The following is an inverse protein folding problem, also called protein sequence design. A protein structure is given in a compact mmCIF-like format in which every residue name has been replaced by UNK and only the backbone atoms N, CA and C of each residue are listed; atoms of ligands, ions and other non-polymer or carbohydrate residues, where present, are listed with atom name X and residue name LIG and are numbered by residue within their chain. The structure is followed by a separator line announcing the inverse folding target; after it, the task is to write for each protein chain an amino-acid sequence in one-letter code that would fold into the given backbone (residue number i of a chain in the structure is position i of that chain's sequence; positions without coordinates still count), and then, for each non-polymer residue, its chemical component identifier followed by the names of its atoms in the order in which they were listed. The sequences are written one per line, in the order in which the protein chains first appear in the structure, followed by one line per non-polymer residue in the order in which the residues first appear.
data_IF_290948721249
#
_entry.id   IF_290948721249
#
_cell.length_a   1.000
_cell.length_b   1.000
_cell.length_c   1.000
_cell.angle_alpha   90.00
_cell.angle_beta   90.00
_cell.angle_gamma   90.00
#
_symmetry.space_group_name_H-M   'P 1'
#
loop_
_entity.id
_entity.type
_entity.pdbx_description
1 polymer ?
#
# COMPACT_ATOMS: atom_id res chain seq x y z
N UNK A 1 19.01 0.26 -9.37
CA UNK A 1 17.83 0.62 -8.73
C UNK A 1 16.49 0.06 -9.15
N UNK A 2 15.97 -0.06 -10.58
CA UNK A 2 14.52 -1.16 -10.56
C UNK A 2 14.88 -2.57 -10.24
N UNK A 3 15.75 -2.83 -11.05
CA UNK A 3 15.96 -3.99 -11.15
C UNK A 3 16.54 -4.75 -9.79
N UNK A 4 17.67 -4.34 -9.09
CA UNK A 4 18.04 -4.49 -7.59
C UNK A 4 16.80 -4.76 -6.81
N UNK A 5 15.67 -3.58 -6.78
CA UNK A 5 14.72 -3.62 -6.07
C UNK A 5 13.71 -4.53 -6.16
N UNK A 6 13.64 -5.47 -7.08
CA UNK A 6 12.99 -6.44 -7.83
C UNK A 6 13.57 -7.96 -7.05
N UNK A 7 14.68 -7.84 -8.16
CA UNK A 7 15.39 -9.37 -7.44
C UNK A 7 16.47 -9.43 -6.23
N UNK A 8 16.63 -8.29 -5.96
CA UNK A 8 17.51 -8.36 -4.77
C UNK A 8 18.56 -7.92 -4.93
N UNK A 9 19.80 -8.19 -4.03
CA UNK A 9 21.17 -7.83 -4.46
C UNK A 9 22.14 -9.12 -3.63
N UNK A 10 23.33 -8.60 -3.25
CA UNK A 10 24.35 -9.47 -2.42
C UNK A 10 23.73 -9.10 -0.53
N UNK A 11 23.38 -8.09 -0.52
CA UNK A 11 22.97 -7.75 0.72
C UNK A 11 21.57 -8.22 1.21
N UNK A 12 20.43 -8.00 0.32
CA UNK A 12 18.99 -8.85 0.51
C UNK A 12 18.64 -9.01 -0.29
N UNK A 13 17.00 -9.59 0.24
CA UNK A 13 16.20 -9.78 -1.00
C UNK A 13 15.18 -9.08 -1.75
N UNK A 14 14.80 -8.72 -2.89
CA UNK A 14 14.22 -7.82 -4.06
C UNK A 14 12.75 -8.19 -3.33
N UNK A 15 11.62 -7.53 -4.04
CA UNK A 15 10.29 -7.51 -3.92
C UNK A 15 10.00 -9.18 -4.43
N UNK A 16 10.24 -9.88 -5.39
CA UNK A 16 10.18 -11.16 -6.24
C UNK A 16 10.27 -12.09 -4.88
N UNK A 17 11.55 -12.22 -4.06
CA UNK A 17 11.64 -13.28 -3.04
C UNK A 17 10.68 -12.55 -1.62
N UNK A 18 10.82 -11.45 -1.61
CA UNK A 18 9.63 -11.76 -0.13
C UNK A 18 8.15 -11.68 -0.45
N UNK A 19 7.50 -11.58 -1.55
CA UNK A 19 6.49 -12.26 -1.93
C UNK A 19 6.55 -13.65 -2.04
N UNK A 20 7.67 -14.52 -2.86
CA UNK A 20 7.08 -15.80 -2.58
C UNK A 20 7.60 -16.03 -0.87
N UNK A 21 7.86 -15.25 -0.32
CA UNK A 21 8.39 -16.09 1.32
C UNK A 21 6.82 -15.47 2.31
N UNK A 22 6.07 -14.82 1.83
CA UNK A 22 5.08 -14.47 2.40
C UNK A 22 3.55 -15.67 2.38
N UNK A 23 3.79 -17.04 1.84
CA UNK A 23 3.33 -17.93 2.07
C UNK A 23 1.39 -17.98 1.89
N UNK A 24 1.11 -16.48 1.83
CA UNK A 24 -0.22 -15.97 1.21
C UNK A 24 -0.21 -16.35 0.40
N UNK A 25 -1.81 -16.20 -0.35
CA UNK A 25 -2.12 -16.34 -1.76
C UNK A 25 -2.88 -15.60 -1.95
N UNK A 26 -4.07 -14.71 -1.20
CA UNK A 26 -4.90 -14.17 -1.39
C UNK A 26 -4.25 -12.26 -1.63
N UNK A 27 -5.10 -11.14 -1.28
CA UNK A 27 -4.24 -10.13 -1.96
C UNK A 27 -3.55 -9.66 -0.56
N UNK A 28 -3.92 -9.83 0.03
CA UNK A 28 -2.78 -9.64 1.76
C UNK A 28 -1.19 -10.01 1.54
N UNK A 29 -0.74 -10.38 0.34
CA UNK A 29 0.64 -11.12 -0.01
C UNK A 29 1.27 -9.85 -0.76
N UNK A 30 0.47 -8.78 -1.25
CA UNK A 30 1.01 -8.03 -1.83
C UNK A 30 1.52 -6.96 -0.82
N UNK A 31 0.57 -6.93 -0.19
CA UNK A 31 0.57 -5.60 1.15
C UNK A 31 1.98 -5.96 2.46
N UNK A 32 1.74 -7.38 2.92
CA UNK A 32 2.98 -7.81 3.68
C UNK A 32 4.32 -8.15 2.96
N UNK A 33 4.48 -8.31 1.36
CA UNK A 33 5.46 -7.94 0.94
C UNK A 33 6.22 -6.53 0.78
N UNK A 34 5.17 -5.69 0.80
CA UNK A 34 5.34 -4.27 0.75
C UNK A 34 5.66 -3.72 2.24
N UNK A 35 4.95 -4.54 2.85
CA UNK A 35 5.95 -4.27 4.23
C UNK A 35 7.05 -4.30 4.63
N UNK A 36 7.24 -5.67 4.41
CA UNK A 36 9.07 -6.04 4.22
C UNK A 36 10.04 -5.34 3.48
N UNK A 37 9.55 -5.02 2.48
CA UNK A 37 10.22 -4.07 1.66
C UNK A 37 10.99 -2.80 2.62
N UNK A 38 9.75 -2.75 2.85
CA UNK A 38 10.12 -1.06 3.79
C UNK A 38 10.74 -1.19 4.63
N UNK A 39 10.72 -2.52 5.84
CA UNK A 39 11.02 -2.00 6.73
C UNK A 39 11.66 -3.20 7.23
N UNK A 40 11.76 -4.60 6.47
CA UNK A 40 12.33 -5.71 6.71
C UNK A 40 11.97 -6.94 7.61
N UNK A 41 10.65 -6.58 7.91
CA UNK A 41 9.81 -7.30 8.66
C UNK A 41 8.36 -7.10 9.13
N UNK A 42 7.64 -7.60 9.41
CA UNK A 42 6.14 -7.94 9.53
C UNK A 42 6.23 -7.58 11.39
N UNK A 43 5.69 -6.56 11.96
CA UNK A 43 5.59 -6.60 13.16
C UNK A 43 4.62 -7.67 14.29
N UNK A 44 5.10 -8.22 15.42
CA UNK A 44 4.61 -9.33 15.90
C UNK A 44 2.96 -9.37 16.32
N UNK A 45 2.64 -8.23 15.80
CA UNK A 45 1.10 -8.03 16.09
C UNK A 45 0.23 -8.35 15.23
N UNK A 46 1.30 -8.55 13.59
CA UNK A 46 0.60 -8.67 12.56
C UNK A 46 -0.26 -7.19 11.89
N UNK A 47 -0.15 -6.31 12.28
CA UNK A 47 -0.37 -5.22 11.96
C UNK A 47 0.45 -4.61 10.79
N UNK A 48 0.41 -4.16 9.66
CA UNK A 48 1.39 -3.52 8.75
C UNK A 48 1.88 -2.07 8.92
N UNK A 49 1.00 -1.27 9.41
CA UNK A 49 1.02 -0.11 10.40
C UNK A 49 2.10 -0.20 11.67
N UNK A 50 2.23 -1.09 11.73
CA UNK A 50 2.72 -1.40 13.14
C UNK A 50 4.68 -1.23 12.77
N UNK A 51 5.04 -1.23 13.95
CA UNK A 51 6.51 -1.51 13.95
C UNK A 51 7.72 -0.09 13.66
N UNK A 52 8.79 -0.14 12.86
CA UNK A 52 9.99 0.54 12.59
C UNK A 52 8.90 1.19 10.91
N UNK A 53 10.29 2.22 10.57
CA UNK A 53 9.77 2.89 9.37
C UNK A 53 8.43 3.71 8.92
N UNK A 54 7.92 3.70 7.68
CA UNK A 54 7.14 4.43 7.18
C UNK A 54 5.82 3.61 7.93
N UNK A 55 5.13 3.90 8.40
CA UNK A 55 3.86 3.24 8.68
C UNK A 55 2.50 3.17 7.50
N UNK A 56 2.83 4.31 7.16
CA UNK A 56 1.85 4.62 5.89
C UNK A 56 2.04 3.43 4.47
N UNK A 57 3.38 2.67 4.21
CA UNK A 57 4.15 2.18 3.39
C UNK A 57 2.90 1.42 2.90
N UNK A 58 2.46 0.38 2.90
CA UNK A 58 1.63 -0.55 2.50
C UNK A 58 0.43 0.26 2.17
N UNK A 59 -0.05 1.02 2.91
CA UNK A 59 -1.79 1.66 2.67
C UNK A 59 -1.53 2.17 1.48
N UNK A 60 -0.26 3.21 1.32
CA UNK A 60 -0.13 4.01 0.35
C UNK A 60 0.27 2.96 -0.74
N UNK A 61 0.91 1.69 -1.01
CA UNK A 61 0.46 1.38 -2.14
C UNK A 61 -0.30 0.84 -2.78
N UNK A 62 -1.24 0.33 -1.86
CA UNK A 62 -2.80 0.02 -2.31
C UNK A 62 -3.51 1.07 -2.78
N UNK A 63 -3.53 2.71 -2.24
CA UNK A 63 -4.08 3.33 -2.70
C UNK A 63 -3.67 3.92 -4.08
N UNK A 64 -2.22 3.75 -4.34
CA UNK A 64 -1.43 3.80 -5.64
C UNK A 64 -2.27 2.42 -6.77
N UNK A 65 -2.60 1.76 -6.38
CA UNK A 65 -3.16 0.51 -7.36
C UNK A 65 -4.26 0.84 -7.32
N UNK A 66 -4.79 0.85 -6.52
CA UNK A 66 -6.91 0.73 -6.26
C UNK A 66 -6.84 2.09 -7.14
N UNK A 67 -6.21 2.73 -7.01
CA UNK A 67 -6.43 4.47 -7.74
C UNK A 67 -6.91 5.24 -6.83
N UNK A 68 -6.12 6.42 -6.38
CA UNK A 68 -6.01 7.61 -5.85
C UNK A 68 -7.32 8.34 -6.06
N UNK A 69 -7.82 8.54 -7.03
CA UNK A 69 -8.40 9.37 -8.65
C UNK A 69 -9.79 8.79 -9.01
N UNK A 70 -10.29 7.54 -8.74
CA UNK A 70 -11.78 6.98 -9.51
C UNK A 70 -12.67 6.59 -8.38
N UNK A 71 -12.44 6.96 -6.86
CA UNK A 71 -13.33 6.87 -6.21
C UNK A 71 -14.69 8.81 -6.22
N UNK A 72 -15.80 8.21 -7.03
CA UNK A 72 -16.63 9.54 -7.35
C UNK A 72 -16.39 10.42 -5.77
N UNK A 73 -16.04 11.94 -6.23
CA UNK A 73 -15.83 12.65 -4.75
C UNK A 73 -17.52 12.95 -5.02
N UNK A 74 -18.34 12.65 -4.18
CA UNK A 74 -19.78 13.00 -4.06
C UNK A 74 -19.54 14.15 -4.16
N UNK A 75 -20.35 15.21 -4.63
CA UNK A 75 -20.16 16.94 -4.84
C UNK A 75 -20.64 17.17 -3.28
N UNK A 76 -19.80 17.80 -3.13
CA UNK A 76 -20.27 18.27 -1.42
C UNK A 76 -21.45 18.96 -1.73
N UNK A 77 -21.82 19.87 -2.71
CA UNK A 77 -23.57 20.68 -3.13
C UNK A 77 -24.32 19.09 -3.59
N UNK A 78 -24.24 17.90 -3.27
CA UNK A 78 -25.24 17.19 -3.05
C UNK A 78 -25.61 16.00 -1.78
N UNK A 79 -24.30 16.46 -1.08
CA UNK A 79 -24.25 15.74 0.70
C UNK A 79 -24.52 16.94 1.46
N UNK A 80 -24.83 18.11 1.00
CA UNK A 80 -25.43 18.95 1.59
C UNK A 80 -27.02 19.88 1.17
N UNK A 81 -27.40 19.34 0.07
CA UNK A 81 -28.11 19.67 -0.81
C UNK A 81 -28.91 21.09 -0.73
N UNK A 82 -27.39 21.57 -1.32
CA UNK A 82 -27.43 23.21 -1.76
C UNK A 82 -27.41 23.10 -2.97
N UNK A 83 -28.23 23.76 -3.84
CA UNK A 83 -29.00 24.45 -5.37
C UNK A 83 -28.02 25.64 -5.14
N UNK A 84 -27.45 25.75 -6.49
CA UNK A 84 -26.70 27.05 -7.02
C UNK A 84 -27.83 28.14 -6.84
N UNK A 85 -27.58 29.01 -6.27
CA UNK A 85 -28.20 30.16 -6.16
C UNK A 85 -27.82 30.79 -7.67
N UNK A 86 -29.08 30.57 -8.53
CA UNK A 86 -28.89 31.74 -9.82
C UNK A 86 -29.01 33.09 -9.70
N UNK A 87 -28.38 33.69 -10.11
CA UNK A 87 -28.53 35.41 -10.07
C UNK A 87 -29.47 35.44 -11.21
#
# INVERSE_FOLDING_TARGET
MIKDGVLGTTSGPGLQQLLAEQGHRDDSQWFRAARMYNGGQIDPTQLLEEGCCTKSYASDIANRLKGWVDEPREDPKQLYGLQEARL
#
